data_IF_535265392517
#
_entry.id   IF_535265392517
#
_cell.length_a   1.000
_cell.length_b   1.000
_cell.length_c   1.000
_cell.angle_alpha   90.00
_cell.angle_beta   90.00
_cell.angle_gamma   90.00
#
_symmetry.space_group_name_H-M   'P 1'
#
loop_
_entity.id
_entity.type
_entity.pdbx_description
1 polymer ?
#
# COMPACT_ATOMS: atom_id res chain seq x y z
N UNK A 1 -22.53 -2.23 -1.14
CA UNK A 1 -21.29 -1.41 -0.53
C UNK A 1 -20.37 -2.70 -0.50
N UNK A 2 -20.10 -3.09 -1.26
CA UNK A 2 -18.44 -4.78 -0.66
C UNK A 2 -17.16 -4.00 -0.93
N UNK A 3 -16.85 -4.47 0.05
CA UNK A 3 -15.18 -3.81 0.17
C UNK A 3 -14.31 -5.17 0.11
N UNK A 4 -13.06 -4.72 -0.41
CA UNK A 4 -12.13 -5.83 -0.84
C UNK A 4 -10.91 -5.03 -0.84
N UNK A 5 -10.77 -5.90 0.32
CA UNK A 5 -8.84 -5.91 1.13
C UNK A 5 -8.06 -6.39 0.65
N UNK A 6 -6.99 -5.66 0.01
CA UNK A 6 -5.62 -6.15 -0.07
C UNK A 6 -4.56 -6.01 0.77
N UNK A 7 -4.54 -7.67 1.25
CA UNK A 7 -2.77 -7.72 1.91
C UNK A 7 -1.64 -7.57 0.89
N UNK A 8 -0.76 -6.28 0.98
CA UNK A 8 0.19 -5.98 -0.45
C UNK A 8 1.78 -6.43 0.63
N UNK A 9 1.93 -8.01 0.71
CA UNK A 9 3.15 -7.84 1.50
C UNK A 9 4.23 -7.68 0.87
N UNK A 10 5.60 -7.17 0.55
CA UNK A 10 6.61 -7.25 0.33
C UNK A 10 7.10 -8.57 0.00
N UNK A 11 6.99 -9.32 -1.19
CA UNK A 11 7.80 -10.80 -1.73
C UNK A 11 9.18 -10.38 -1.86
N UNK A 12 9.93 -10.89 -2.33
CA UNK A 12 11.44 -9.93 -2.66
C UNK A 12 11.66 -10.97 -4.10
N UNK A 13 10.57 -12.05 -4.36
CA UNK A 13 10.18 -12.31 -5.79
C UNK A 13 9.28 -11.66 -6.78
N UNK A 14 9.15 -10.53 -6.54
CA UNK A 14 8.34 -9.16 -7.34
C UNK A 14 8.04 -8.36 -6.92
N UNK A 15 8.59 -7.45 -7.73
CA UNK A 15 8.26 -6.07 -7.82
C UNK A 15 7.52 -5.52 -8.61
N UNK A 16 6.76 -4.68 -8.79
CA UNK A 16 5.08 -4.08 -9.36
C UNK A 16 4.04 -4.97 -8.75
N UNK A 17 3.54 -5.09 -7.07
CA UNK A 17 2.64 -5.39 -6.79
C UNK A 17 1.22 -4.67 -7.65
N UNK A 18 1.50 -3.20 -7.45
CA UNK A 18 0.14 -2.77 -7.93
C UNK A 18 -0.40 -2.61 -9.79
N UNK A 19 0.73 -3.28 -10.20
CA UNK A 19 0.64 -3.44 -11.53
C UNK A 19 -0.13 -4.68 -11.64
N UNK A 20 0.25 -5.52 -10.79
CA UNK A 20 -0.43 -7.04 -10.64
C UNK A 20 -2.12 -6.84 -10.49
N UNK A 21 -2.27 -6.47 -9.29
CA UNK A 21 -3.40 -5.70 -9.06
C UNK A 21 -4.52 -5.23 -9.92
N UNK A 22 -4.29 -4.25 -10.52
CA UNK A 22 -4.87 -3.71 -11.68
C UNK A 22 -5.43 -4.79 -12.70
N UNK A 23 -4.81 -5.90 -13.18
CA UNK A 23 -5.16 -7.12 -13.58
C UNK A 23 -6.05 -7.55 -13.58
N UNK A 24 -6.31 -7.36 -12.11
CA UNK A 24 -7.90 -8.40 -11.38
C UNK A 24 -8.73 -7.34 -11.39
N UNK A 25 -8.71 -5.43 -11.47
CA UNK A 25 -10.01 -4.67 -11.40
C UNK A 25 -11.73 -4.80 -12.08
N UNK A 26 -11.37 -5.61 -13.71
CA UNK A 26 -12.45 -6.33 -14.19
C UNK A 26 -13.23 -7.21 -13.49
N UNK A 27 -12.06 -8.20 -12.86
CA UNK A 27 -12.74 -9.24 -12.10
C UNK A 27 -13.31 -8.69 -10.53
N UNK A 28 -12.92 -8.38 -9.94
CA UNK A 28 -13.27 -7.23 -8.98
C UNK A 28 -14.71 -6.36 -9.11
N UNK A 29 -14.35 -5.59 -9.96
CA UNK A 29 -15.68 -5.14 -10.53
C UNK A 29 -16.99 -5.89 -10.96
N UNK A 30 -16.73 -7.08 -11.34
CA UNK A 30 -17.79 -8.23 -11.87
C UNK A 30 -18.18 -9.01 -10.41
N UNK A 31 -17.58 -9.21 -9.44
CA UNK A 31 -17.76 -9.38 -8.07
C UNK A 31 -18.60 -8.64 -7.27
N UNK A 32 -18.50 -7.32 -7.77
CA UNK A 32 -19.46 -6.20 -7.43
C UNK A 32 -18.53 -5.40 -5.98
N UNK A 33 -17.49 -5.37 -6.79
CA UNK A 33 -16.36 -4.66 -5.59
C UNK A 33 -16.88 -3.09 -5.61
N UNK A 34 -17.15 -2.14 -4.72
CA UNK A 34 -17.14 -1.11 -4.58
C UNK A 34 -15.70 -0.21 -3.87
N UNK A 35 -15.19 -0.89 -2.59
CA UNK A 35 -14.20 0.07 -2.40
C UNK A 35 -12.69 -1.12 -2.61
N UNK A 36 -11.59 -0.48 -2.41
CA UNK A 36 -10.44 -1.28 -2.44
C UNK A 36 -9.94 -0.60 -1.40
N UNK A 37 -8.88 -1.70 -0.41
CA UNK A 37 -8.52 -1.02 0.89
C UNK A 37 -7.09 -1.92 0.75
N UNK A 38 -6.20 -0.97 0.41
CA UNK A 38 -4.71 -0.85 -0.06
C UNK A 38 -4.34 -0.89 1.66
N UNK A 39 -3.22 -2.29 2.34
CA UNK A 39 -2.64 -1.89 3.50
C UNK A 39 -1.57 -0.84 3.23
N UNK A 40 -0.41 -0.47 4.17
CA UNK A 40 0.40 0.87 4.14
C UNK A 40 1.73 0.32 2.96
N UNK A 41 1.43 1.12 2.41
CA UNK A 41 1.56 1.36 1.01
C UNK A 41 3.47 1.99 1.02
N UNK A 42 3.67 2.33 2.50
CA UNK A 42 5.00 3.09 2.72
C UNK A 42 5.94 2.29 3.28
N UNK A 43 7.16 2.93 2.74
CA UNK A 43 8.73 2.00 3.22
C UNK A 43 8.81 1.64 4.89
N UNK A 44 9.00 0.50 4.73
CA UNK A 44 9.28 -0.29 6.46
C UNK A 44 10.45 -0.11 6.91
N UNK A 45 10.59 0.19 7.98
CA UNK A 45 11.53 0.83 8.87
C UNK A 45 12.63 -0.41 8.81
N UNK A 46 13.58 -0.23 8.89
CA UNK A 46 14.81 -1.11 9.27
C UNK A 46 15.02 -1.64 10.51
N UNK A 47 15.46 -0.61 11.74
CA UNK A 47 15.62 -0.54 13.07
C UNK A 47 14.51 -1.47 13.69
N UNK A 48 15.12 -2.44 14.03
CA UNK A 48 14.13 -3.20 15.09
C UNK A 48 13.21 -4.02 14.33
N UNK A 49 13.32 -4.13 13.13
CA UNK A 49 12.29 -4.89 12.25
C UNK A 49 11.90 -6.71 12.74
N UNK A 50 10.93 -6.38 13.08
CA UNK A 50 10.53 -7.85 13.10
C UNK A 50 10.42 -8.64 12.10
N UNK A 51 11.46 -9.73 11.93
CA UNK A 51 11.52 -10.72 10.59
C UNK A 51 12.49 -10.39 9.52
N UNK A 52 12.24 -10.80 8.50
CA UNK A 52 13.05 -10.72 7.29
C UNK A 52 12.78 -9.35 6.45
N UNK A 53 11.19 -9.14 6.25
CA UNK A 53 10.47 -7.98 5.81
C UNK A 53 10.18 -7.05 6.08
N UNK A 54 9.73 -7.11 7.89
CA UNK A 54 9.01 -6.24 8.50
C UNK A 54 7.42 -6.26 8.07
N UNK A 55 7.02 -5.70 9.54
CA UNK A 55 5.45 -5.17 9.25
C UNK A 55 5.31 -3.89 8.61
N UNK A 56 4.44 -3.93 7.72
CA UNK A 56 3.57 -2.78 7.13
C UNK A 56 3.15 -1.54 7.89
N UNK A 57 3.14 -1.99 9.27
CA UNK A 57 2.84 -1.26 9.71
C UNK A 57 4.18 -0.21 10.64
N UNK A 58 4.99 -0.45 10.57
CA UNK A 58 6.25 0.03 10.94
C UNK A 58 6.75 1.15 10.07
N UNK A 59 5.92 1.71 9.98
CA UNK A 59 6.27 3.25 8.98
C UNK A 59 7.47 3.97 8.74
N UNK A 60 8.44 3.88 8.21
CA UNK A 60 9.42 4.79 7.64
C UNK A 60 9.46 6.12 7.53
N UNK A 61 8.67 6.26 6.53
CA UNK A 61 8.59 7.76 6.02
C UNK A 61 6.59 7.49 5.30
N UNK A 62 6.24 8.81 5.76
CA UNK A 62 4.56 8.89 5.53
C UNK A 62 4.46 9.04 3.97
N UNK A 63 5.46 10.05 3.38
CA UNK A 63 4.66 10.65 2.43
C UNK A 63 5.46 9.73 1.21
N UNK A 64 6.56 8.99 1.31
CA UNK A 64 7.11 8.15 0.17
C UNK A 64 5.73 6.82 0.12
N UNK A 65 6.41 6.13 -1.20
CA UNK A 65 5.56 4.92 -1.65
C UNK A 65 6.97 3.73 -1.49
N UNK A 66 6.85 2.80 -1.18
CA UNK A 66 7.50 1.62 -0.83
C UNK A 66 7.83 1.25 -2.28
N UNK A 67 9.31 1.35 -2.86
CA UNK A 67 9.84 1.03 -4.07
C UNK A 67 9.59 -0.18 -4.48
N UNK A 68 9.11 -1.11 -3.57
CA UNK A 68 8.38 -2.69 -3.63
C UNK A 68 7.08 -2.52 -4.76
N UNK A 69 6.81 -1.44 -4.54
CA UNK A 69 5.12 -1.14 -4.91
C UNK A 69 5.17 -0.23 -6.64
N UNK A 70 6.25 0.13 -6.78
CA UNK A 70 6.40 1.37 -7.79
C UNK A 70 6.63 2.53 -7.29
N UNK A 71 6.87 3.58 -8.02
CA UNK A 71 6.68 5.23 -7.85
C UNK A 71 5.06 5.23 -7.25
N UNK A 72 5.63 6.95 -6.70
CA UNK A 72 4.20 7.41 -6.57
C UNK A 72 3.08 7.79 -7.80
N UNK A 73 3.94 7.57 -9.47
CA UNK A 73 2.98 7.75 -10.02
C UNK A 73 2.27 6.25 -10.13
N UNK A 74 2.86 5.54 -9.94
CA UNK A 74 1.82 4.02 -10.49
C UNK A 74 1.08 3.80 -9.00
N UNK A 75 1.08 4.20 -8.16
CA UNK A 75 -0.25 4.42 -7.45
C UNK A 75 -1.16 5.44 -7.93
N UNK A 76 -1.03 6.90 -8.55
CA UNK A 76 -1.57 7.92 -8.86
C UNK A 76 -2.40 6.85 -9.83
N UNK A 77 -1.85 6.26 -10.85
CA UNK A 77 -2.38 5.77 -12.21
C UNK A 77 -3.08 4.33 -11.82
N UNK A 78 -2.95 4.27 -10.52
CA UNK A 78 -3.71 2.68 -10.03
C UNK A 78 -5.52 3.25 -9.51
N UNK A 79 -5.39 4.36 -8.86
CA UNK A 79 -6.41 5.00 -8.17
C UNK A 79 -7.50 5.63 -9.60
N UNK A 80 -6.29 6.45 -10.69
CA UNK A 80 -7.22 6.49 -11.59
C UNK A 80 -8.17 5.50 -12.77
N UNK A 81 -7.38 4.49 -12.33
CA UNK A 81 -8.04 3.01 -13.08
C UNK A 81 -9.14 2.63 -12.12
N UNK A 82 -9.06 2.69 -10.95
CA UNK A 82 -9.82 2.34 -9.82
C UNK A 82 -11.23 3.26 -10.10
N UNK A 83 -10.66 4.27 -9.71
CA UNK A 83 -12.44 5.39 -10.45
C UNK A 83 -13.15 5.49 -11.47
N UNK A 84 -11.75 5.50 -12.69
CA UNK A 84 -13.12 5.01 -14.07
C UNK A 84 -13.79 4.01 -14.12
N UNK A 85 -13.57 2.96 -13.31
CA UNK A 85 -14.59 1.41 -13.02
C UNK A 85 -15.51 2.01 -11.83
N UNK A 86 -16.08 2.87 -11.28
CA UNK A 86 -16.80 3.68 -10.70
C UNK A 86 -16.04 2.69 -8.79
N UNK A 87 -14.84 2.44 -8.72
CA UNK A 87 -14.68 1.79 -7.13
C UNK A 87 -13.61 2.85 -6.63
N UNK A 88 -13.27 2.84 -5.16
CA UNK A 88 -13.16 3.89 -4.43
C UNK A 88 -12.07 3.51 -3.92
N UNK A 89 -10.59 3.42 -3.57
CA UNK A 89 -9.41 3.80 -3.24
C UNK A 89 -9.47 3.99 -1.32
N UNK A 90 -9.21 3.39 -0.31
CA UNK A 90 -8.85 3.46 0.97
C UNK A 90 -7.76 3.29 1.26
N UNK A 91 -6.66 4.03 1.64
CA UNK A 91 -5.49 3.78 1.90
C UNK A 91 -5.41 4.10 3.96
N UNK A 92 -4.26 2.86 3.80
CA UNK A 92 -4.63 2.27 5.48
C UNK A 92 -3.21 3.62 6.23
N UNK A 93 -3.69 4.14 6.89
CA UNK A 93 -3.01 5.58 7.72
C UNK A 93 -2.65 4.92 8.89
N UNK A 94 -0.98 4.82 9.11
CA UNK A 94 -0.90 3.94 10.90
C UNK A 94 -0.51 5.45 11.45
N UNK A 95 -1.13 5.83 12.06
CA UNK A 95 -0.92 7.46 12.61
C UNK A 95 -0.27 7.08 14.39
N UNK A 96 -0.83 6.02 14.59
CA UNK A 96 -0.26 5.56 16.01
C UNK A 96 1.01 5.60 16.77
N UNK A 97 1.69 5.22 15.62
CA UNK A 97 2.98 4.59 16.22
C UNK A 97 3.74 4.63 14.58
N UNK A 98 5.29 5.29 14.98
CA UNK A 98 6.76 5.43 13.45
C UNK A 98 7.27 3.90 13.54
N UNK A 99 7.86 3.57 12.65
CA UNK A 99 9.06 2.94 12.99
C UNK A 99 10.25 4.13 13.76
N UNK A 100 11.51 2.73 14.37
CA UNK A 100 12.39 3.50 15.02
C UNK A 100 13.42 4.44 14.34
N UNK A 101 13.49 4.60 12.67
CA UNK A 101 14.37 5.05 12.05
C UNK A 101 13.79 6.13 11.24
N UNK A 102 12.12 6.37 11.71
CA UNK A 102 11.39 7.61 10.71
C UNK A 102 11.84 8.34 11.76
N UNK A 103 11.88 9.88 10.74
CA UNK A 103 12.57 11.14 10.64
C UNK A 103 11.73 12.00 11.64
N UNK A 104 10.46 10.97 12.06
CA UNK A 104 9.99 12.04 13.11
C UNK A 104 10.65 11.68 14.34
N UNK A 105 10.98 10.59 14.61
CA UNK A 105 11.47 10.11 15.83
C UNK A 105 12.85 10.97 16.37
N UNK A 106 13.58 11.99 15.33
CA UNK A 106 14.57 12.95 15.32
C UNK A 106 14.32 14.36 15.20
N UNK A 107 13.08 14.70 14.59
CA UNK A 107 12.88 16.32 14.31
C UNK A 107 11.96 16.56 15.41
N UNK A 108 11.04 15.72 15.57
CA UNK A 108 9.90 16.16 16.46
C UNK A 108 9.96 15.27 17.69
#
# INVERSE_FOLDING_TARGET
MRLFIKLIQGNSQKKEHLQQLRNSFRVLKELGVDILWLMPINTIGEKNRKGTLGSPYSVKDYYGVNPEFGMLEDLKSFVTQAHKLGMYVILDWVANHTSWDNELTEKH
#
